data_IF_752737352271
#
_entry.id   IF_752737352271
#
_cell.length_a   1.000
_cell.length_b   1.000
_cell.length_c   1.000
_cell.angle_alpha   90.00
_cell.angle_beta   90.00
_cell.angle_gamma   90.00
#
_symmetry.space_group_name_H-M   'P 1'
#
loop_
_entity.id
_entity.type
_entity.pdbx_description
1 polymer ?
#
# COMPACT_ATOMS: atom_id res chain seq x y z
N UNK A 1 22.01 -1.70 7.78
CA UNK A 1 20.13 -1.10 7.50
C UNK A 1 19.17 -1.87 8.50
N UNK A 2 18.74 -0.85 9.44
CA UNK A 2 18.18 -1.31 9.95
C UNK A 2 16.59 -1.25 9.41
N UNK A 3 15.32 -1.76 9.35
CA UNK A 3 14.39 -1.72 8.90
C UNK A 3 13.47 -2.79 8.09
N UNK A 4 12.14 -2.28 8.00
CA UNK A 4 11.11 -3.60 7.94
C UNK A 4 12.01 -4.51 6.95
N UNK A 5 12.75 -4.06 5.55
CA UNK A 5 12.87 -5.08 4.58
C UNK A 5 14.28 -5.99 4.98
N UNK A 6 15.02 -5.76 6.13
CA UNK A 6 15.67 -7.19 7.51
C UNK A 6 14.49 -8.27 7.66
N UNK A 7 13.28 -6.89 8.45
CA UNK A 7 12.65 -8.49 8.93
C UNK A 7 11.66 -9.30 8.18
N UNK A 8 11.61 -8.65 6.71
CA UNK A 8 10.78 -9.29 5.65
C UNK A 8 12.02 -10.51 5.09
N UNK A 9 13.30 -10.19 4.83
CA UNK A 9 14.36 -10.79 4.85
C UNK A 9 14.56 -11.90 6.16
N UNK A 10 14.32 -11.55 6.77
CA UNK A 10 14.20 -12.73 8.26
C UNK A 10 13.25 -13.47 7.91
N UNK A 11 11.83 -13.10 7.81
CA UNK A 11 11.25 -14.15 7.83
C UNK A 11 10.11 -14.73 6.03
N UNK A 12 10.86 -14.23 5.52
CA UNK A 12 10.96 -14.45 4.13
C UNK A 12 12.31 -14.46 3.23
N UNK A 13 13.34 -15.49 3.40
CA UNK A 13 14.76 -15.24 2.62
C UNK A 13 14.36 -14.79 1.27
N UNK A 14 13.41 -15.55 0.10
CA UNK A 14 13.06 -14.96 -1.00
C UNK A 14 12.49 -13.90 -1.44
N UNK A 15 12.38 -12.91 -0.18
CA UNK A 15 11.86 -11.13 -0.56
C UNK A 15 12.26 -10.19 -1.13
N UNK A 16 12.05 -10.11 -2.56
CA UNK A 16 12.18 -9.19 -3.65
C UNK A 16 12.44 -7.86 -2.66
N UNK A 17 13.12 -7.48 -2.30
CA UNK A 17 13.52 -5.64 -1.80
C UNK A 17 13.49 -4.36 -2.84
N UNK A 18 13.11 -3.92 -3.52
CA UNK A 18 12.79 -2.73 -4.02
C UNK A 18 13.38 -1.59 -3.99
N UNK A 19 14.94 -1.00 -3.82
CA UNK A 19 15.65 -0.21 -3.58
C UNK A 19 15.46 0.79 -4.48
N UNK A 20 14.94 2.25 -3.59
CA UNK A 20 14.37 3.12 -4.46
C UNK A 20 15.26 3.68 -5.57
N UNK A 21 17.19 3.72 -4.82
CA UNK A 21 18.16 4.03 -5.57
C UNK A 21 18.76 3.60 -7.05
N UNK A 22 17.66 2.57 -7.39
CA UNK A 22 17.76 1.64 -8.40
C UNK A 22 16.66 2.09 -9.16
N UNK A 23 15.59 3.53 -8.79
CA UNK A 23 14.41 4.13 -9.58
C UNK A 23 15.13 5.48 -9.97
N UNK A 24 16.05 6.16 -10.20
CA UNK A 24 16.64 6.87 -10.62
C UNK A 24 17.10 8.35 -9.28
N UNK A 25 17.23 9.33 -9.83
CA UNK A 25 17.38 10.86 -9.06
C UNK A 25 15.89 11.05 -7.92
N UNK A 26 16.43 12.02 -7.87
CA UNK A 26 15.30 13.39 -6.70
C UNK A 26 14.14 12.43 -5.90
N UNK A 27 13.40 13.01 -5.66
CA UNK A 27 12.09 13.09 -4.58
C UNK A 27 11.20 11.39 -5.55
N UNK A 28 11.07 11.81 -7.38
CA UNK A 28 10.39 10.69 -7.90
C UNK A 28 10.58 9.64 -7.95
N UNK A 29 11.93 8.73 -7.29
CA UNK A 29 12.54 7.78 -7.38
C UNK A 29 11.32 7.38 -6.13
N UNK A 30 10.91 7.16 -5.36
CA UNK A 30 9.86 6.51 -4.32
C UNK A 30 9.04 6.27 -4.83
N UNK A 31 7.98 7.44 -5.57
CA UNK A 31 7.36 7.17 -6.14
C UNK A 31 7.13 5.71 -7.75
N UNK A 32 8.46 6.03 -8.41
CA UNK A 32 8.69 4.83 -9.36
C UNK A 32 9.18 3.93 -8.94
N UNK A 33 9.32 3.86 -7.27
CA UNK A 33 10.22 2.49 -6.38
C UNK A 33 8.87 1.81 -6.27
N UNK A 34 7.81 2.60 -5.49
CA UNK A 34 6.41 2.46 -4.83
C UNK A 34 5.50 1.76 -6.15
N UNK A 35 5.62 1.95 -7.68
CA UNK A 35 4.59 1.99 -8.03
C UNK A 35 5.17 0.87 -8.70
N UNK A 36 6.75 0.47 -9.09
CA UNK A 36 7.07 -0.97 -9.69
C UNK A 36 6.47 -1.98 -8.33
N UNK A 37 6.94 -1.66 -7.17
CA UNK A 37 6.16 -2.78 -6.46
C UNK A 37 4.80 -3.52 -6.48
N UNK A 38 3.91 -2.38 -6.75
CA UNK A 38 2.43 -3.12 -6.67
C UNK A 38 2.55 -3.41 -7.75
N UNK A 39 2.92 -3.01 -9.27
CA UNK A 39 2.81 -4.02 -10.44
C UNK A 39 3.14 -5.25 -10.08
N UNK A 40 4.62 -5.34 -9.72
CA UNK A 40 5.38 -6.40 -9.56
C UNK A 40 4.00 -7.41 -8.80
N UNK A 41 3.59 -7.17 -7.64
CA UNK A 41 2.84 -7.80 -6.63
C UNK A 41 1.35 -8.13 -7.72
N UNK A 42 0.85 -7.09 -8.28
CA UNK A 42 -0.69 -7.38 -9.17
C UNK A 42 0.15 -8.42 -10.33
N UNK A 43 1.20 -8.62 -11.16
CA UNK A 43 1.44 -9.15 -12.05
C UNK A 43 1.86 -10.95 -10.78
N UNK A 44 1.72 -11.15 -9.89
CA UNK A 44 2.20 -11.98 -9.26
C UNK A 44 0.17 -13.26 -9.35
N UNK A 45 -0.85 -12.44 -10.18
CA UNK A 45 -1.62 -13.45 -10.16
C UNK A 45 -3.17 -12.73 -9.23
N UNK A 46 -4.31 -13.42 -9.67
CA UNK A 46 -5.58 -12.98 -9.36
C UNK A 46 -5.66 -12.90 -7.70
N UNK A 47 -4.85 -13.98 -6.88
CA UNK A 47 -4.67 -14.40 -5.53
C UNK A 47 -3.45 -13.25 -4.74
N UNK A 48 -3.19 -12.08 -5.76
CA UNK A 48 -2.52 -11.07 -5.19
C UNK A 48 -2.59 -10.12 -4.55
N UNK A 49 -2.27 -10.19 -2.88
CA UNK A 49 -2.57 -9.33 -1.71
C UNK A 49 -1.46 -7.93 -1.56
N UNK A 50 -2.67 -7.09 -1.40
CA UNK A 50 -1.46 -5.62 -1.02
C UNK A 50 -1.65 -5.61 0.86
N UNK A 51 -0.35 -5.30 1.34
CA UNK A 51 -0.46 -5.36 2.86
C UNK A 51 0.20 -3.92 2.68
N UNK A 52 -0.65 -3.10 3.75
CA UNK A 52 0.68 -1.24 4.16
C UNK A 52 -0.25 -1.38 5.46
N UNK A 53 0.19 -0.22 5.87
CA UNK A 53 0.19 0.21 7.03
C UNK A 53 0.24 2.35 7.13
N UNK A 54 -0.60 2.74 6.73
CA UNK A 54 -0.60 4.40 6.94
C UNK A 54 -0.77 4.82 8.10
N UNK A 55 0.03 5.25 8.34
CA UNK A 55 0.15 5.95 9.97
C UNK A 55 -1.01 7.41 10.24
N UNK A 56 -1.53 7.90 8.97
CA UNK A 56 -2.51 9.24 9.37
C UNK A 56 -3.53 9.06 8.43
N UNK A 57 -4.42 9.61 8.47
CA UNK A 57 -5.91 9.78 7.30
C UNK A 57 -5.17 9.67 5.70
N UNK A 58 -6.17 9.46 5.35
CA UNK A 58 -5.88 9.78 4.00
C UNK A 58 -6.40 11.19 3.38
N UNK A 59 -4.86 11.17 2.38
CA UNK A 59 -4.74 13.04 1.64
C UNK A 59 -6.36 12.87 1.28
N UNK A 60 -6.98 14.28 1.27
CA UNK A 60 -8.26 14.30 0.81
C UNK A 60 -8.11 14.89 -1.03
N UNK A 61 -8.74 13.95 -2.00
CA UNK A 61 -9.16 14.10 -3.36
C UNK A 61 -8.32 12.40 -4.00
N UNK A 62 -7.27 11.88 -3.20
CA UNK A 62 -7.26 11.21 -3.46
C UNK A 62 -7.56 9.92 -3.43
N UNK A 63 -7.57 9.46 -4.86
CA UNK A 63 -8.66 8.00 -4.83
C UNK A 63 -8.35 6.85 -5.91
N UNK A 64 -8.57 5.64 -5.58
CA UNK A 64 -8.07 4.46 -6.31
C UNK A 64 -8.22 4.83 -8.08
N UNK A 65 -7.05 4.25 -8.51
CA UNK A 65 -6.87 4.70 -10.24
C UNK A 65 -5.84 3.26 -10.59
N UNK A 66 -6.27 2.75 -11.60
CA UNK A 66 -4.85 2.00 -12.27
C UNK A 66 -3.68 2.54 -12.88
N UNK A 67 -3.98 4.34 -12.88
CA UNK A 67 -3.10 5.01 -13.50
C UNK A 67 -1.79 5.65 -11.89
N UNK A 68 -0.68 5.27 -12.09
CA UNK A 68 0.24 5.44 -11.20
C UNK A 68 0.73 7.34 -11.15
N UNK A 69 0.03 8.09 -12.39
CA UNK A 69 0.36 9.53 -12.34
C UNK A 69 -0.96 9.97 -11.21
N UNK A 70 -1.98 9.38 -11.26
CA UNK A 70 -3.22 9.82 -10.58
C UNK A 70 -3.05 9.57 -9.04
N UNK A 71 -2.32 8.09 -8.85
CA UNK A 71 -2.41 7.91 -7.64
C UNK A 71 -1.21 8.73 -6.81
N UNK A 72 -0.02 8.87 -7.12
CA UNK A 72 1.32 9.20 -6.72
C UNK A 72 1.79 11.00 -7.72
N UNK A 73 0.31 11.53 -7.60
CA UNK A 73 -0.24 13.20 -7.83
C UNK A 73 0.64 14.59 -7.03
N UNK A 74 1.04 13.97 -5.73
CA UNK A 74 2.05 14.66 -4.66
C UNK A 74 1.24 15.01 -3.59
N UNK A 75 0.51 13.77 -3.31
CA UNK A 75 -0.68 14.17 -2.01
C UNK A 75 0.48 13.35 -0.68
N UNK A 76 1.40 13.52 -0.35
CA UNK A 76 1.89 13.51 0.18
C UNK A 76 2.14 11.98 1.10
N UNK A 77 1.28 11.12 0.62
CA UNK A 77 1.51 9.68 1.13
C UNK A 77 1.87 8.64 0.44
N UNK A 78 2.69 7.89 0.42
CA UNK A 78 3.28 6.65 -0.66
C UNK A 78 2.49 5.85 -0.29
N UNK A 79 1.87 5.56 1.48
CA UNK A 79 1.73 4.05 1.64
C UNK A 79 0.34 4.39 0.75
N UNK A 80 -0.87 5.27 1.18
CA UNK A 80 -1.73 5.25 0.57
C UNK A 80 -1.75 5.61 -1.31
N UNK A 81 -0.93 6.49 -1.54
CA UNK A 81 -0.84 6.62 -3.11
C UNK A 81 -0.80 4.73 -3.68
N UNK A 82 0.23 3.73 -3.04
CA UNK A 82 0.35 2.61 -3.09
C UNK A 82 -0.54 1.74 -2.92
N UNK A 83 -1.84 1.97 -2.04
CA UNK A 83 -3.15 1.32 -1.80
C UNK A 83 -3.73 1.67 -2.63
N UNK A 84 -3.96 3.20 -3.45
CA UNK A 84 -4.97 3.88 -3.80
C UNK A 84 -4.76 2.48 -5.41
N UNK A 85 -3.58 2.38 -5.63
CA UNK A 85 -3.00 2.04 -7.44
C UNK A 85 -3.19 0.65 -6.78
N UNK A 86 -3.20 -0.06 -5.78
CA UNK A 86 -3.13 -1.82 -5.59
C UNK A 86 -4.60 -1.98 -6.06
N UNK A 87 -5.99 -0.85 -4.78
CA UNK A 87 -7.05 -1.24 -5.71
C UNK A 87 -7.83 -0.77 -6.87
N UNK A 88 -7.07 0.31 -7.96
CA UNK A 88 -7.14 0.22 -8.66
C UNK A 88 -6.83 -0.34 -9.74
N UNK A 89 -5.80 -1.61 -9.49
CA UNK A 89 -5.32 -2.52 -9.98
C UNK A 89 -6.20 -4.00 -9.75
N UNK A 90 -7.39 -3.95 -8.98
CA UNK A 90 -8.36 -4.94 -8.68
C UNK A 90 -7.78 -5.82 -7.77
N UNK A 91 -6.50 -5.46 -7.25
CA UNK A 91 -5.76 -6.43 -6.33
C UNK A 91 -6.53 -6.27 -5.02
N UNK A 92 -6.84 -7.65 -4.00
CA UNK A 92 -7.06 -7.58 -3.09
C UNK A 92 -6.53 -6.94 -2.23
N UNK A 93 -6.62 -6.09 -0.73
CA UNK A 93 -5.69 -5.41 -0.13
C UNK A 93 -6.00 -5.45 1.57
N UNK A 94 -5.39 -5.38 2.22
CA UNK A 94 -5.25 -5.30 3.77
C UNK A 94 -4.61 -4.46 4.36
N UNK A 95 -5.00 -3.41 5.37
CA UNK A 95 -5.00 -1.93 5.81
C UNK A 95 -5.15 -2.70 6.96
N UNK A 96 -3.79 -1.71 7.82
CA UNK A 96 -4.10 -1.97 9.50
C UNK A 96 -3.70 -0.08 9.46
N UNK A 97 -4.79 0.52 10.57
CA UNK A 97 -4.79 1.80 10.61
C UNK A 97 -4.51 2.04 12.16
N UNK A 98 -4.07 2.88 12.90
CA UNK A 98 -4.26 3.16 13.88
C UNK A 98 -5.44 4.13 14.63
N UNK A 99 -5.68 3.59 15.96
CA UNK A 99 -7.04 4.32 16.02
C UNK A 99 -7.25 5.91 15.78
N UNK A 100 -8.72 5.65 15.86
CA UNK A 100 -8.95 7.53 15.31
C UNK A 100 -8.60 7.23 14.21
N UNK A 101 -8.03 6.69 12.96
CA UNK A 101 -7.83 6.42 11.48
C UNK A 101 -8.92 5.46 10.77
N UNK A 102 -9.74 5.89 10.13
CA UNK A 102 -10.43 5.02 9.19
C UNK A 102 -10.12 5.11 7.33
N UNK A 103 -10.62 4.04 6.98
CA UNK A 103 -9.96 4.15 5.83
C UNK A 103 -11.58 4.77 4.82
N UNK A 104 -11.31 5.57 3.59
CA UNK A 104 -12.26 6.54 2.95
C UNK A 104 -13.32 5.62 2.41
N UNK A 105 -14.69 5.74 2.71
CA UNK A 105 -15.93 4.92 2.64
C UNK A 105 -16.05 4.98 1.60
N UNK A 106 -15.84 5.01 0.44
CA UNK A 106 -15.97 4.95 -0.97
C UNK A 106 -14.62 3.89 -1.63
N UNK A 107 -13.70 3.59 -0.78
CA UNK A 107 -12.40 2.11 -1.25
C UNK A 107 -12.83 1.35 -0.89
N UNK A 108 -14.22 0.31 -0.30
CA UNK A 108 -14.83 -0.53 -0.33
C UNK A 108 -13.63 -1.48 0.84
N UNK A 109 -13.30 -1.19 1.27
CA UNK A 109 -12.62 -1.67 2.59
C UNK A 109 -13.54 -2.00 3.80
N UNK A 110 -13.53 -2.98 4.01
CA UNK A 110 -14.73 -3.58 5.56
C UNK A 110 -13.85 -3.94 6.21
N UNK A 111 -14.20 -3.67 7.43
CA UNK A 111 -13.33 -3.95 9.03
C UNK A 111 -13.38 -5.78 9.47
N UNK A 112 -11.93 -5.87 9.09
CA UNK A 112 -11.54 -7.42 10.02
C UNK A 112 -11.45 -8.00 10.85
N UNK A 113 -10.92 -6.72 11.26
CA UNK A 113 -10.80 -7.69 13.00
C UNK A 113 -10.51 -5.92 13.57
N UNK A 114 -10.92 -5.57 14.85
CA UNK A 114 -10.39 -4.63 15.83
C UNK A 114 -9.36 -4.93 17.24
N UNK A 115 -8.56 -3.87 17.63
CA UNK A 115 -7.60 -3.85 18.34
C UNK A 115 -7.51 -2.88 19.21
N UNK A 116 -6.87 -2.65 20.55
CA UNK A 116 -6.58 -1.46 21.19
C UNK A 116 -5.67 -0.50 20.76
N UNK A 117 -4.81 -0.71 19.64
CA UNK A 117 -4.01 0.25 18.71
C UNK A 117 -4.73 0.82 17.67
N UNK A 118 -5.60 -0.28 17.02
CA UNK A 118 -5.73 -0.01 15.43
C UNK A 118 -7.19 -1.06 15.10
N UNK A 119 -6.77 -1.11 13.89
CA UNK A 119 -7.74 -2.00 13.06
C UNK A 119 -7.65 -2.37 11.84
N UNK A 120 -7.44 -3.49 11.60
CA UNK A 120 -7.42 -4.06 10.33
C UNK A 120 -8.90 -4.43 8.97
N UNK A 121 -8.26 -3.49 7.70
CA UNK A 121 -9.35 -3.35 6.98
C UNK A 121 -8.95 -3.79 5.66
N UNK A 122 -9.75 -4.58 4.88
CA UNK A 122 -9.56 -5.33 4.21
C UNK A 122 -10.86 -5.37 2.80
N UNK A 123 -10.51 -5.81 1.71
CA UNK A 123 -11.24 -5.90 0.55
C UNK A 123 -12.51 -7.01 1.12
N UNK A 124 -13.45 -6.91 0.30
CA UNK A 124 -14.60 -7.82 0.58
C UNK A 124 -14.43 -9.60 0.94
N UNK A 125 -13.49 -10.20 0.05
CA UNK A 125 -13.35 -11.18 0.52
C UNK A 125 -12.34 -11.11 1.40
N UNK A 126 -11.97 -10.71 1.95
CA UNK A 126 -11.14 -10.77 2.93
C UNK A 126 -11.86 -10.49 4.77
N UNK A 127 -12.31 -9.42 4.78
CA UNK A 127 -13.24 -8.52 5.74
C UNK A 127 -14.69 -9.39 6.05
#
# INVERSE_FOLDING_TARGET
MSGIDQVARGLAPSALVFQASRFGRGRGRFARRSTAVVRRVAAAGPLALWVSAPGRACPRGLVPSASSSACFAGFGSGSWASLALALGLGMRALVWLPVGVTPPPSWGLGLVCAGQAGAWWGTPDLA
#
